data_IF_628518495846
#
_entry.id   IF_628518495846
#
_cell.length_a   1.000
_cell.length_b   1.000
_cell.length_c   1.000
_cell.angle_alpha   90.00
_cell.angle_beta   90.00
_cell.angle_gamma   90.00
#
_symmetry.space_group_name_H-M   'P 1'
#
loop_
_entity.id
_entity.type
_entity.pdbx_description
1 polymer ?
#
# COMPACT_ATOMS: atom_id res chain seq x y z
N UNK A 1 3.86 -4.84 11.77
CA UNK A 1 4.81 -4.82 10.34
C UNK A 1 6.03 -4.31 10.84
N UNK A 2 7.53 -4.62 10.39
CA UNK A 2 8.50 -3.64 10.88
C UNK A 2 8.40 -2.50 10.32
N UNK A 3 7.71 -1.33 10.36
CA UNK A 3 7.14 -0.27 9.25
C UNK A 3 6.86 1.10 10.03
N UNK A 4 6.77 2.28 9.45
CA UNK A 4 6.33 3.27 10.01
C UNK A 4 5.55 3.65 8.52
N UNK A 5 4.20 3.81 9.21
CA UNK A 5 3.03 3.90 8.43
C UNK A 5 2.94 5.06 8.06
N UNK A 6 2.56 5.48 6.52
CA UNK A 6 2.70 6.76 6.30
C UNK A 6 4.12 7.45 5.79
N UNK A 7 5.30 6.32 5.97
CA UNK A 7 6.38 6.83 5.30
C UNK A 7 6.56 5.61 4.69
N UNK A 8 7.39 4.66 5.05
CA UNK A 8 7.32 3.33 4.03
C UNK A 8 6.95 2.46 4.29
N UNK A 9 5.82 2.52 4.76
CA UNK A 9 4.65 1.41 4.57
C UNK A 9 3.30 2.22 4.59
N UNK A 10 1.93 1.59 4.04
CA UNK A 10 0.51 2.35 4.31
C UNK A 10 -0.47 1.25 3.97
N UNK A 11 -1.93 1.54 4.30
CA UNK A 11 -2.73 0.60 4.20
C UNK A 11 -3.50 0.93 3.08
N UNK A 12 -3.37 -0.62 2.17
CA UNK A 12 -3.61 -0.06 0.84
C UNK A 12 -5.57 -0.77 0.71
N UNK A 13 -6.08 -1.56 1.68
CA UNK A 13 -7.06 -2.05 1.71
C UNK A 13 -7.66 -1.91 3.02
N UNK A 14 -8.76 -1.85 3.86
CA UNK A 14 -9.68 -2.39 4.78
C UNK A 14 -10.58 -3.16 4.52
N UNK A 15 -11.26 -4.33 5.92
CA UNK A 15 -12.00 -4.84 5.75
C UNK A 15 -13.67 -4.43 4.80
N UNK A 16 -13.92 -5.32 4.16
CA UNK A 16 -15.41 -5.00 3.30
C UNK A 16 -16.58 -4.91 4.47
N UNK A 17 -17.29 -4.07 4.47
CA UNK A 17 -18.51 -3.81 4.93
C UNK A 17 -19.94 -3.82 4.14
N UNK A 18 -19.73 -4.26 2.72
CA UNK A 18 -20.83 -4.21 2.41
C UNK A 18 -20.58 -5.14 1.19
N UNK A 19 -20.00 -7.03 1.80
CA UNK A 19 -20.27 -7.80 0.77
C UNK A 19 -20.78 -7.72 -0.86
N UNK A 20 -20.49 -7.45 -2.07
CA UNK A 20 -21.26 -7.38 -3.05
C UNK A 20 -20.60 -5.95 -4.16
N UNK A 21 -21.13 -5.40 -5.12
CA UNK A 21 -20.91 -4.11 -5.96
C UNK A 21 -20.77 -3.48 -5.34
N UNK A 22 -20.93 -2.93 -4.21
CA UNK A 22 -21.46 -1.59 -3.10
C UNK A 22 -20.28 -2.22 -2.18
N UNK A 23 -19.17 -2.57 -2.23
CA UNK A 23 -18.12 -3.30 -1.24
C UNK A 23 -17.74 -2.03 -0.93
N UNK A 24 -16.88 -1.62 0.21
CA UNK A 24 -16.61 -0.43 0.94
C UNK A 24 -15.98 -0.76 2.16
N UNK A 25 -14.95 0.08 2.65
CA UNK A 25 -14.70 0.10 4.16
C UNK A 25 -15.87 0.65 5.44
N UNK A 26 -14.67 0.25 6.45
CA UNK A 26 -15.56 0.70 7.63
C UNK A 26 -16.44 2.32 7.24
N UNK A 27 -15.27 2.98 7.04
CA UNK A 27 -15.43 4.43 6.63
C UNK A 27 -16.68 4.93 5.69
N UNK A 28 -17.61 4.40 5.18
CA UNK A 28 -18.23 3.88 3.84
C UNK A 28 -17.45 4.57 2.69
N UNK A 29 -15.93 4.62 2.74
CA UNK A 29 -14.78 4.52 1.45
C UNK A 29 -14.91 3.49 0.78
N UNK A 30 -14.08 3.95 -0.22
CA UNK A 30 -14.04 3.12 -1.54
C UNK A 30 -12.54 2.23 -0.96
N UNK A 31 -11.74 2.26 0.25
CA UNK A 31 -10.69 1.59 -0.05
C UNK A 31 -10.75 0.11 0.66
N UNK A 32 -11.47 -0.72 -0.27
CA UNK A 32 -12.14 -2.08 0.16
C UNK A 32 -12.21 -2.50 -1.36
N UNK A 33 -12.86 -3.82 -1.51
CA UNK A 33 -13.30 -4.89 -2.85
C UNK A 33 -13.92 -5.65 -2.32
N UNK A 34 -14.87 -6.04 -3.12
CA UNK A 34 -15.75 -7.34 -2.41
C UNK A 34 -15.37 -8.64 -1.61
N UNK A 35 -15.71 -8.72 -0.96
CA UNK A 35 -15.31 -9.94 0.03
C UNK A 35 -13.99 -9.89 0.78
N UNK A 36 -13.17 -8.99 0.85
CA UNK A 36 -12.14 -8.23 1.49
C UNK A 36 -12.63 -8.45 2.97
N UNK A 37 -11.46 -9.53 3.11
CA UNK A 37 -11.72 -10.17 4.28
C UNK A 37 -10.57 -9.46 5.78
N UNK A 38 -9.90 -8.56 5.73
CA UNK A 38 -8.58 -8.09 6.08
C UNK A 38 -8.26 -6.79 5.90
N UNK A 39 -6.81 -6.51 6.46
CA UNK A 39 -6.34 -4.95 6.12
C UNK A 39 -4.94 -5.33 5.38
N UNK A 40 -4.89 -4.43 4.01
CA UNK A 40 -4.04 -5.05 3.24
C UNK A 40 -2.76 -3.79 3.73
N UNK A 41 -1.63 -3.89 4.53
CA UNK A 41 -0.77 -3.54 4.79
C UNK A 41 0.61 -3.36 4.04
N UNK A 42 0.56 -2.22 2.88
CA UNK A 42 1.63 -2.31 1.82
C UNK A 42 2.54 -2.15 2.02
N UNK A 43 3.56 -2.13 0.90
CA UNK A 43 5.20 -1.18 0.52
C UNK A 43 5.25 -0.82 -0.84
N UNK A 44 5.63 -0.15 -0.78
CA UNK A 44 5.32 1.06 -2.05
C UNK A 44 5.98 0.55 -3.02
N UNK A 45 7.17 -0.50 -3.33
CA UNK A 45 7.53 -1.12 -4.39
C UNK A 45 8.25 -2.40 -3.69
N UNK A 46 8.64 -3.13 -5.32
CA UNK A 46 9.06 -4.70 -5.17
C UNK A 46 10.50 -4.48 -4.43
N UNK A 47 11.22 -3.59 -4.95
CA UNK A 47 12.48 -3.04 -4.07
C UNK A 47 12.48 -3.37 -2.56
N UNK A 48 11.38 -2.42 -1.91
CA UNK A 48 11.20 -2.28 -0.52
C UNK A 48 11.16 -3.65 -0.22
N UNK A 49 10.33 -4.88 -0.79
CA UNK A 49 9.72 -6.19 -0.27
C UNK A 49 11.60 -6.41 -0.16
N UNK A 50 11.88 -6.71 -1.42
CA UNK A 50 13.63 -7.53 -1.60
C UNK A 50 14.43 -6.59 -0.40
N UNK A 51 14.10 -5.58 0.27
CA UNK A 51 15.18 -4.83 1.15
C UNK A 51 14.45 -5.96 2.56
N UNK A 52 13.71 -6.20 3.08
CA UNK A 52 13.06 -7.53 3.70
C UNK A 52 12.32 -6.45 4.73
N UNK A 53 11.39 -6.77 5.04
CA UNK A 53 10.10 -6.11 6.00
C UNK A 53 9.90 -7.58 6.63
N UNK A 54 10.10 -7.07 8.28
CA UNK A 54 9.55 -8.29 8.84
C UNK A 54 8.25 -7.52 9.22
N UNK A 55 7.15 -8.65 9.34
CA UNK A 55 6.08 -9.08 9.66
C UNK A 55 6.31 -9.80 11.32
N UNK A 56 5.29 -8.74 11.71
CA UNK A 56 5.39 -9.33 13.61
C UNK A 56 4.29 -9.65 13.99
N UNK A 57 4.06 -10.30 15.22
CA UNK A 57 2.76 -11.26 15.71
C UNK A 57 1.93 -9.30 16.29
N UNK A 58 0.87 -9.54 15.78
CA UNK A 58 0.16 -8.10 16.73
C UNK A 58 -0.42 -8.42 17.68
N UNK A 59 -0.16 -9.67 18.29
CA UNK A 59 -0.88 -10.03 19.98
C UNK A 59 -0.07 -11.22 20.21
N UNK A 60 0.54 -11.09 21.84
CA UNK A 60 0.95 -12.73 22.03
C UNK A 60 -0.27 -14.03 21.99
N UNK A 61 0.12 -14.74 21.59
CA UNK A 61 -0.61 -16.15 21.55
C UNK A 61 0.22 -17.36 20.67
N UNK A 62 -0.34 -18.40 20.37
CA UNK A 62 0.04 -19.52 19.87
C UNK A 62 0.09 -20.00 18.45
N UNK A 63 0.91 -19.97 17.70
CA UNK A 63 0.91 -20.40 16.28
C UNK A 63 0.20 -22.03 16.23
N UNK A 64 -0.88 -21.84 15.33
CA UNK A 64 -1.66 -22.79 15.03
C UNK A 64 -1.88 -23.29 13.49
N UNK A 65 -0.97 -22.64 12.43
CA UNK A 65 -0.85 -23.11 10.83
C UNK A 65 0.13 -22.20 10.42
N UNK A 66 0.80 -22.67 10.00
CA UNK A 66 2.17 -22.25 9.01
C UNK A 66 2.13 -22.88 7.55
N UNK A 67 2.56 -21.75 6.45
CA UNK A 67 2.80 -22.35 5.38
C UNK A 67 3.78 -21.32 4.76
N UNK A 68 5.10 -21.65 4.12
CA UNK A 68 6.19 -21.27 3.56
C UNK A 68 6.57 -21.54 2.09
N UNK A 69 6.07 -22.49 1.96
CA UNK A 69 6.29 -22.82 0.27
C UNK A 69 6.13 -22.58 -1.03
N UNK A 70 5.31 -21.40 -0.91
CA UNK A 70 4.44 -20.70 -2.16
C UNK A 70 5.42 -19.92 -2.59
N UNK A 71 5.84 -19.98 -4.11
CA UNK A 71 6.35 -18.60 -4.65
C UNK A 71 5.99 -17.15 -4.57
N UNK A 72 7.18 -15.99 -4.42
CA UNK A 72 6.44 -15.04 -4.78
C UNK A 72 5.91 -14.68 -6.15
N UNK A 73 4.64 -14.48 -6.42
CA UNK A 73 4.40 -14.25 -7.92
C UNK A 73 3.65 -13.32 -8.35
N UNK A 74 3.65 -12.83 -8.58
CA UNK A 74 2.22 -11.86 -9.30
C UNK A 74 0.96 -12.65 -9.61
N UNK A 75 -0.33 -12.45 -9.06
CA UNK A 75 -1.51 -13.50 -9.73
C UNK A 75 -2.01 -12.29 -11.19
N UNK A 76 -1.63 -13.73 -12.13
CA UNK A 76 -2.33 -13.56 -13.36
C UNK A 76 -3.35 -14.01 -13.97
N UNK A 77 -3.83 -14.57 -14.84
CA UNK A 77 -4.89 -14.96 -15.30
C UNK A 77 -4.75 -16.70 -15.46
N UNK A 78 -3.02 -16.62 -15.94
CA UNK A 78 -2.23 -17.98 -16.07
C UNK A 78 -2.29 -18.87 -15.41
N UNK A 79 -1.80 -18.25 -13.75
CA UNK A 79 -1.46 -18.59 -13.04
C UNK A 79 -2.36 -18.45 -11.65
N UNK A 80 -3.95 -18.29 -11.56
CA UNK A 80 -4.93 -18.16 -10.72
C UNK A 80 -5.30 -19.85 -10.22
N UNK A 81 -5.68 -20.63 -11.55
CA UNK A 81 -5.58 -22.16 -11.13
C UNK A 81 -4.65 -22.89 -10.36
N UNK A 82 -3.63 -22.26 -9.94
CA UNK A 82 -2.82 -23.36 -8.92
C UNK A 82 -2.55 -22.36 -7.97
N UNK A 83 -3.39 -21.50 -7.48
CA UNK A 83 -3.27 -20.36 -6.65
C UNK A 83 -4.59 -20.95 -5.71
N UNK A 84 -5.54 -21.49 -6.66
CA UNK A 84 -7.00 -21.53 -5.94
C UNK A 84 -6.79 -22.55 -4.49
N UNK A 85 -7.52 -22.13 -3.44
CA UNK A 85 -7.73 -22.36 -2.36
C UNK A 85 -6.43 -22.43 -1.56
N UNK A 86 -5.29 -21.50 -2.02
CA UNK A 86 -4.34 -21.27 -1.19
C UNK A 86 -4.03 -19.53 -1.55
N UNK A 87 -5.13 -18.92 -1.85
CA UNK A 87 -5.42 -17.44 -1.91
C UNK A 87 -4.35 -16.72 -0.99
N UNK A 88 -4.44 -17.32 0.67
CA UNK A 88 -3.51 -16.31 1.38
C UNK A 88 -1.83 -16.75 1.22
N UNK A 89 -1.78 -17.60 0.30
CA UNK A 89 -0.45 -17.49 0.42
C UNK A 89 0.44 -18.28 1.22
N UNK A 90 1.72 -18.28 1.42
CA UNK A 90 2.07 -18.36 2.77
C UNK A 90 1.89 -17.24 4.14
N UNK A 91 1.48 -18.13 4.72
CA UNK A 91 1.26 -17.59 6.24
C UNK A 91 1.44 -18.21 7.29
N UNK A 92 1.23 -17.09 8.54
CA UNK A 92 1.25 -17.62 9.74
C UNK A 92 -0.32 -17.45 10.63
N UNK A 93 -1.11 -17.97 11.12
CA UNK A 93 -1.92 -18.34 11.52
C UNK A 93 -1.87 -18.33 13.53
N UNK A 94 -2.27 -17.30 14.15
CA UNK A 94 -1.75 -17.26 15.42
C UNK A 94 -3.07 -16.86 16.23
N UNK A 95 -3.50 -18.12 17.12
CA UNK A 95 -4.54 -18.03 18.30
C UNK A 95 -4.37 -17.63 19.25
N UNK A 96 -4.97 -16.70 19.99
CA UNK A 96 -5.18 -15.77 21.32
C UNK A 96 -6.01 -16.24 22.00
N UNK A 97 -5.99 -15.10 23.55
CA UNK A 97 -6.94 -15.92 24.39
C UNK A 97 -8.40 -16.00 24.03
N UNK A 98 -9.63 -15.94 24.36
CA UNK A 98 -10.93 -16.31 23.80
C UNK A 98 -11.12 -16.13 22.78
N UNK A 99 -10.73 -16.98 21.84
CA UNK A 99 -10.90 -17.74 20.61
C UNK A 99 -10.52 -16.58 19.83
N UNK A 100 -9.86 -15.92 19.74
CA UNK A 100 -9.06 -14.77 18.79
C UNK A 100 -8.06 -15.43 17.96
N UNK A 101 -7.83 -15.12 16.62
CA UNK A 101 -7.04 -15.34 15.83
C UNK A 101 -6.87 -14.51 14.69
N UNK A 102 -5.31 -14.33 14.67
CA UNK A 102 -4.74 -13.61 13.44
C UNK A 102 -4.33 -14.57 12.78
N UNK A 103 -4.45 -14.14 11.37
CA UNK A 103 -3.80 -14.62 10.04
C UNK A 103 -3.13 -13.18 9.58
N UNK A 104 -1.89 -13.81 8.95
CA UNK A 104 -0.82 -13.35 8.16
C UNK A 104 -0.56 -14.23 7.04
N UNK A 105 -1.29 -12.88 5.88
CA UNK A 105 -1.00 -13.53 4.90
C UNK A 105 -0.05 -13.22 3.55
N UNK A 106 0.37 -13.48 2.46
CA UNK A 106 1.20 -13.41 1.83
C UNK A 106 2.88 -12.94 1.85
N UNK A 107 2.96 -13.97 2.78
CA UNK A 107 4.65 -13.92 3.48
C UNK A 107 5.47 -14.38 2.37
N UNK A 108 7.07 -13.91 2.13
CA UNK A 108 8.12 -14.36 1.04
C UNK A 108 8.53 -15.38 1.45
N UNK A 109 8.35 -16.56 0.69
CA UNK A 109 8.60 -17.99 0.33
C UNK A 109 10.08 -18.14 1.47
N UNK A 110 10.48 -19.20 2.34
CA UNK A 110 10.72 -19.49 2.59
C UNK A 110 11.48 -18.56 3.97
N UNK A 111 10.25 -17.62 4.19
CA UNK A 111 10.88 -16.32 5.21
C UNK A 111 10.43 -16.80 6.51
N UNK A 112 9.12 -17.57 6.77
CA UNK A 112 8.38 -17.81 8.05
C UNK A 112 9.42 -18.68 9.35
N UNK A 113 9.64 -17.92 10.23
CA UNK A 113 10.54 -18.03 11.42
C UNK A 113 10.05 -19.19 12.14
N UNK A 114 8.96 -19.51 12.45
CA UNK A 114 7.75 -19.66 13.42
C UNK A 114 7.18 -21.31 13.22
N UNK A 115 6.36 -22.13 14.21
CA UNK A 115 6.36 -23.69 13.83
C UNK A 115 5.24 -23.87 15.11
N UNK A 116 4.07 -24.44 14.10
CA UNK A 116 3.02 -25.03 14.80
C UNK A 116 3.31 -25.34 16.38
N UNK A 117 2.51 -24.99 17.10
CA UNK A 117 2.12 -25.29 18.23
C UNK A 117 3.53 -24.06 19.36
N UNK A 118 4.46 -23.09 18.92
CA UNK A 118 5.12 -22.23 19.07
C UNK A 118 4.49 -20.98 19.46
N UNK A 119 4.75 -20.67 21.02
CA UNK A 119 4.07 -19.93 21.34
C UNK A 119 5.14 -18.72 21.54
N UNK A 120 4.36 -16.81 21.16
CA UNK A 120 5.06 -16.29 20.19
C UNK A 120 4.60 -14.88 21.12
N UNK A 121 5.13 -13.88 21.50
CA UNK A 121 4.84 -12.40 22.28
C UNK A 121 4.51 -11.29 21.28
N UNK A 122 3.95 -10.77 21.45
CA UNK A 122 3.67 -9.40 20.64
C UNK A 122 4.50 -8.62 20.12
N UNK A 123 4.79 -8.57 19.05
CA UNK A 123 6.28 -8.09 18.06
C UNK A 123 7.07 -8.70 17.78
N UNK A 124 6.61 -9.92 18.18
CA UNK A 124 7.76 -11.00 17.47
C UNK A 124 7.96 -11.43 15.97
N UNK A 125 9.00 -11.25 15.66
CA UNK A 125 9.28 -11.52 14.08
C UNK A 125 8.50 -13.15 13.63
N UNK A 126 7.84 -12.53 12.47
CA UNK A 126 7.10 -13.92 11.95
C UNK A 126 7.55 -14.38 11.06
N UNK A 127 7.87 -13.60 9.53
CA UNK A 127 8.36 -14.03 8.24
C UNK A 127 8.69 -12.56 8.24
N UNK A 128 8.86 -12.45 6.46
CA UNK A 128 9.05 -11.22 5.79
C UNK A 128 7.96 -10.99 5.00
N UNK A 129 7.28 -10.14 4.76
CA UNK A 129 6.42 -9.36 3.71
C UNK A 129 6.68 -10.05 2.30
N UNK A 130 5.85 -10.65 1.98
CA UNK A 130 5.86 -10.69 0.15
C UNK A 130 5.13 -11.07 -0.66
N UNK A 131 4.86 -11.77 -1.90
CA UNK A 131 4.59 -11.44 -3.07
C UNK A 131 3.48 -13.00 -2.89
N UNK A 132 3.37 -13.84 -2.09
CA UNK A 132 3.04 -15.10 -2.51
C UNK A 132 1.63 -15.51 -2.16
N UNK A 133 0.45 -16.30 -2.98
CA UNK A 133 -0.32 -16.49 -2.99
C UNK A 133 -1.73 -15.08 -4.04
N UNK A 134 -2.94 -15.13 -3.98
CA UNK A 134 -3.58 -14.25 -4.45
C UNK A 134 -3.47 -12.75 -4.56
N UNK A 135 -1.78 -12.19 -4.72
CA UNK A 135 -1.31 -11.11 -4.73
C UNK A 135 -1.11 -10.07 -6.31
N UNK A 136 -1.48 -8.64 -6.17
CA UNK A 136 -0.75 -8.16 -6.77
C UNK A 136 0.40 -7.07 -7.02
N UNK A 137 0.78 -6.69 -5.37
CA UNK A 137 1.50 -6.03 -5.05
C UNK A 137 2.40 -6.76 -3.82
N UNK A 138 3.35 -6.12 -3.30
CA UNK A 138 3.63 -6.51 -1.96
C UNK A 138 3.41 -6.10 -0.71
N UNK A 139 2.47 -6.53 0.12
CA UNK A 139 1.83 -6.44 1.17
C UNK A 139 1.71 -7.59 2.02
N UNK A 140 1.02 -7.30 3.25
CA UNK A 140 0.88 -7.83 4.44
C UNK A 140 -0.44 -7.78 4.34
N UNK A 141 -1.37 -8.73 4.05
CA UNK A 141 -2.79 -9.52 4.65
C UNK A 141 -3.30 -9.63 5.69
N UNK A 142 -3.53 -8.88 7.15
CA UNK A 142 -4.10 -9.77 7.90
C UNK A 142 -5.38 -9.67 8.63
N UNK A 143 -6.14 -10.59 8.93
CA UNK A 143 -7.70 -10.70 9.50
C UNK A 143 -7.70 -10.93 10.82
N UNK A 144 -8.29 -10.80 11.22
CA UNK A 144 -8.84 -10.92 12.59
C UNK A 144 -10.20 -11.51 12.81
N UNK A 145 -10.27 -12.56 13.88
CA UNK A 145 -11.66 -13.46 13.82
C UNK A 145 -11.74 -13.90 15.15
N UNK A 146 -12.83 -14.22 15.51
CA UNK A 146 -13.54 -14.52 16.92
C UNK A 146 -13.94 -16.33 16.27
N UNK A 147 -13.81 -16.76 16.52
CA UNK A 147 -13.57 -18.56 16.38
C UNK A 147 -14.14 -18.37 14.87
N UNK A 148 -15.23 -18.29 14.29
CA UNK A 148 -15.50 -18.26 12.59
C UNK A 148 -15.74 -16.85 12.18
N UNK A 149 -15.71 -15.74 12.72
CA UNK A 149 -16.39 -14.51 12.30
C UNK A 149 -15.37 -13.76 12.40
N UNK A 150 -15.89 -12.89 11.21
CA UNK A 150 -14.68 -11.89 10.59
C UNK A 150 -14.73 -10.55 11.44
N UNK A 151 -14.06 -9.93 12.02
CA UNK A 151 -13.76 -8.52 12.88
C UNK A 151 -12.82 -7.89 11.86
N UNK A 152 -13.38 -6.43 11.93
CA UNK A 152 -12.86 -5.47 11.33
C UNK A 152 -11.86 -5.27 12.97
N UNK A 153 -10.62 -4.69 12.67
CA UNK A 153 -9.75 -4.61 13.72
C UNK A 153 -9.89 -2.87 14.12
N UNK A 154 -10.39 -2.26 13.14
CA UNK A 154 -10.88 -0.83 13.22
C UNK A 154 -12.07 -0.61 13.87
N UNK A 155 -13.34 -1.23 13.62
CA UNK A 155 -14.69 -0.81 14.57
C UNK A 155 -14.98 -2.42 15.18
N UNK A 156 -14.75 -2.49 16.26
CA UNK A 156 -14.82 -3.95 17.09
C UNK A 156 -16.16 -3.94 17.32
N UNK A 157 -17.33 -2.75 17.07
CA UNK A 157 -18.77 -3.01 17.25
C UNK A 157 -19.46 -3.52 16.23
N UNK A 158 -18.78 -3.06 15.42
CA UNK A 158 -19.63 -3.59 13.98
C UNK A 158 -19.10 -5.07 13.47
N UNK A 159 -20.33 -5.53 13.03
CA UNK A 159 -20.42 -6.62 12.29
C UNK A 159 -20.05 -6.62 10.91
N UNK A 160 -19.01 -6.54 10.47
CA UNK A 160 -18.82 -6.25 8.58
C UNK A 160 -19.24 -7.29 7.82
N UNK A 161 -20.55 -7.95 8.10
CA UNK A 161 -22.13 -8.57 7.47
C UNK A 161 -22.53 -8.00 7.68
N UNK A 162 -23.07 -6.70 8.49
CA UNK A 162 -24.51 -6.53 8.80
C UNK A 162 -24.45 -5.52 7.83
N UNK A 163 -25.91 -5.23 7.51
CA UNK A 163 -26.16 -4.06 6.97
C UNK A 163 -26.15 -2.80 7.50
N UNK A 164 -25.83 -2.15 6.50
CA UNK A 164 -25.46 -0.20 7.12
C UNK A 164 -24.42 -0.62 8.21
N UNK A 165 -23.08 -1.39 7.54
CA UNK A 165 -21.89 -1.34 8.51
C UNK A 165 -21.19 -0.56 8.57
N UNK A 166 -21.18 0.57 8.06
CA UNK A 166 -20.20 1.89 8.18
C UNK A 166 -20.68 3.05 8.79
N UNK A 167 -19.55 3.50 8.78
CA UNK A 167 -19.84 5.52 9.03
C UNK A 167 -20.10 5.48 10.64
N UNK A 168 -19.95 4.69 11.15
CA UNK A 168 -20.32 4.69 12.47
C UNK A 168 -18.54 4.43 13.47
N UNK A 169 -17.63 5.60 13.18
CA UNK A 169 -16.58 5.43 13.89
C UNK A 169 -16.39 5.35 15.39
N UNK A 170 -16.89 4.22 15.83
CA UNK A 170 -16.14 4.03 17.26
C UNK A 170 -14.95 4.66 17.96
N UNK A 171 -14.75 5.30 19.10
CA UNK A 171 -13.09 5.27 19.70
C UNK A 171 -12.25 4.61 19.70
N UNK A 172 -13.10 3.11 20.07
CA UNK A 172 -12.29 1.84 20.59
C UNK A 172 -12.20 1.44 18.82
N UNK A 173 -10.41 0.60 18.72
CA UNK A 173 -9.98 -0.17 17.79
C UNK A 173 -9.42 -1.75 18.60
N UNK A 174 -9.23 -2.82 18.30
CA UNK A 174 -8.54 -3.44 18.32
C UNK A 174 -7.09 -3.33 18.36
N UNK A 175 -6.37 -2.09 17.76
CA UNK A 175 -5.24 -1.92 18.05
C UNK A 175 -5.02 -1.51 19.08
N UNK A 176 -3.72 -1.88 19.38
CA UNK A 176 -2.91 -1.56 20.62
C UNK A 176 -2.81 -0.08 20.55
N UNK A 177 -2.34 0.91 19.49
CA UNK A 177 -2.18 1.87 19.15
C UNK A 177 -3.32 2.58 17.96
N UNK A 178 -3.56 3.33 18.25
CA UNK A 178 -4.62 3.97 17.20
C UNK A 178 -4.06 4.27 15.85
N UNK A 179 -4.62 3.55 14.76
CA UNK A 179 -4.19 4.02 13.45
C UNK A 179 -5.23 4.96 12.98
N UNK A 180 -5.19 5.89 12.54
CA UNK A 180 -5.93 6.72 11.80
C UNK A 180 -6.40 6.09 9.92
N UNK A 181 -7.44 6.43 9.98
CA UNK A 181 -8.04 6.34 8.51
C UNK A 181 -6.97 7.09 7.58
N UNK A 182 -6.71 6.44 6.53
CA UNK A 182 -5.97 7.58 5.11
C UNK A 182 -7.39 7.06 4.21
N UNK A 183 -7.69 8.60 3.74
CA UNK A 183 -8.65 7.92 2.70
C UNK A 183 -7.77 8.30 1.42
N UNK A 184 -6.40 7.72 1.16
CA UNK A 184 -5.61 7.98 0.17
C UNK A 184 -4.34 8.71 0.01
N UNK A 185 -3.09 8.42 -0.59
CA UNK A 185 -1.94 9.49 -0.52
C UNK A 185 -1.10 9.05 -1.35
N UNK A 186 0.18 9.64 -1.30
CA UNK A 186 1.31 8.98 -2.49
C UNK A 186 2.12 8.16 -1.71
N UNK A 187 2.27 7.13 -2.92
CA UNK A 187 3.36 5.88 -2.24
C UNK A 187 4.91 6.43 -2.84
N UNK A 188 5.17 7.05 -3.94
CA UNK A 188 6.25 7.16 -4.35
C UNK A 188 6.18 8.21 -5.49
N UNK A 189 7.62 8.92 -5.53
CA UNK A 189 7.43 10.10 -6.47
C UNK A 189 9.18 9.88 -6.87
N UNK A 190 9.67 10.65 -8.06
CA UNK A 190 10.75 10.69 -8.17
C UNK A 190 11.18 11.36 -9.91
N UNK A 191 12.07 11.56 -10.32
CA UNK A 191 12.89 12.24 -11.30
C UNK A 191 13.39 11.08 -12.52
N UNK A 192 12.78 11.66 -13.90
CA UNK A 192 13.33 10.62 -15.00
C UNK A 192 13.61 11.29 -16.08
N UNK A 193 14.34 10.97 -17.11
CA UNK A 193 14.74 11.99 -18.44
C UNK A 193 13.48 11.41 -19.52
N UNK A 194 12.76 10.30 -18.76
CA UNK A 194 11.41 10.39 -19.91
C UNK A 194 10.11 10.06 -19.04
N UNK A 195 8.86 9.19 -19.53
CA UNK A 195 7.76 9.17 -18.78
C UNK A 195 8.38 7.30 -18.26
N UNK A 196 8.19 6.99 -17.04
CA UNK A 196 8.40 5.89 -16.83
C UNK A 196 7.57 4.39 -17.01
N UNK A 197 7.84 3.91 -17.43
CA UNK A 197 6.26 2.55 -17.67
C UNK A 197 5.92 2.40 -16.41
N UNK A 198 4.76 1.66 -16.23
CA UNK A 198 4.48 1.23 -14.72
C UNK A 198 5.25 0.26 -13.85
N UNK A 199 5.42 -0.65 -14.82
CA UNK A 199 6.41 -1.99 -13.97
C UNK A 199 8.12 -1.29 -13.21
N UNK A 200 8.47 -0.51 -14.09
CA UNK A 200 9.46 0.32 -13.56
C UNK A 200 9.22 1.34 -12.08
N UNK A 201 8.48 1.67 -12.10
CA UNK A 201 7.47 2.45 -10.53
C UNK A 201 6.96 1.70 -9.79
N UNK A 202 6.32 0.52 -10.39
CA UNK A 202 6.42 -0.47 -9.23
C UNK A 202 7.37 -1.23 -8.43
N UNK A 203 8.20 -1.29 -9.38
CA UNK A 203 9.60 -2.12 -9.49
C UNK A 203 10.44 -1.34 -7.98
N UNK A 204 10.44 0.04 -8.18
CA UNK A 204 11.23 0.64 -7.29
C UNK A 204 12.74 1.24 -7.94
N UNK A 205 12.44 1.36 -9.61
CA UNK A 205 14.02 1.54 -10.82
C UNK A 205 13.39 2.64 -10.97
N UNK A 206 12.15 3.53 -10.67
CA UNK A 206 11.76 4.73 -11.82
C UNK A 206 12.84 6.02 -11.66
N UNK A 207 13.26 5.99 -10.29
CA UNK A 207 14.12 7.09 -9.93
C UNK A 207 15.22 7.22 -10.97
N UNK A 208 15.45 7.92 -11.43
CA UNK A 208 16.94 8.56 -11.97
C UNK A 208 17.34 9.39 -11.22
N UNK A 209 17.18 10.33 -10.29
CA UNK A 209 17.56 11.44 -9.31
C UNK A 209 19.23 10.93 -8.89
N UNK A 210 19.95 11.57 -9.00
CA UNK A 210 19.79 12.97 -9.91
C UNK A 210 20.43 12.42 -11.38
N UNK A 211 19.28 13.55 -11.88
CA UNK A 211 19.29 13.82 -13.74
C UNK A 211 20.68 14.53 -14.27
N UNK A 212 21.17 13.79 -15.11
CA UNK A 212 22.21 14.39 -15.93
C UNK A 212 22.40 15.89 -16.53
N UNK A 213 22.82 16.65 -16.44
CA UNK A 213 22.54 17.89 -17.17
C UNK A 213 22.32 18.56 -18.08
N UNK A 214 22.34 16.89 -19.36
CA UNK A 214 22.17 17.09 -20.51
C UNK A 214 20.89 16.03 -20.83
N UNK A 215 20.43 15.84 -19.77
CA UNK A 215 19.19 14.60 -20.45
C UNK A 215 18.11 15.02 -21.23
N UNK A 216 17.03 14.70 -21.86
CA UNK A 216 16.69 14.71 -23.21
C UNK A 216 15.50 15.42 -22.65
N UNK A 217 14.58 15.34 -21.19
CA UNK A 217 13.94 15.72 -20.47
C UNK A 217 13.89 15.80 -19.35
N UNK A 218 13.40 16.62 -18.64
CA UNK A 218 12.81 17.01 -16.79
C UNK A 218 11.50 16.07 -16.64
N UNK A 219 11.27 15.07 -16.43
CA UNK A 219 9.87 15.02 -15.86
C UNK A 219 9.94 14.70 -14.31
N UNK A 220 8.81 14.98 -14.08
CA UNK A 220 8.63 14.11 -12.98
C UNK A 220 7.17 13.41 -12.54
N UNK A 221 7.34 12.37 -11.90
CA UNK A 221 6.14 11.65 -11.84
C UNK A 221 6.02 11.04 -10.06
N UNK A 222 4.85 10.66 -9.63
CA UNK A 222 4.49 10.33 -8.56
C UNK A 222 3.28 9.10 -9.10
N UNK A 223 3.54 8.32 -7.62
CA UNK A 223 2.28 7.37 -8.19
C UNK A 223 1.83 7.53 -6.43
N UNK A 224 0.47 7.28 -6.58
CA UNK A 224 -0.37 7.67 -5.69
C UNK A 224 -1.74 6.16 -5.22
N UNK A 225 -2.44 6.25 -4.15
CA UNK A 225 -3.58 4.89 -3.98
C UNK A 225 -4.63 6.17 -3.42
N UNK A 226 -5.76 5.24 -3.24
CA UNK A 226 -7.23 5.74 -3.07
C UNK A 226 -7.78 6.62 -3.39
N UNK A 227 -7.45 7.24 -4.58
CA UNK A 227 -7.78 8.25 -5.85
C UNK A 227 -8.94 8.10 -6.07
N UNK A 228 -10.15 9.01 -6.02
CA UNK A 228 -11.62 8.88 -6.47
C UNK A 228 -12.23 9.77 -7.74
N UNK A 229 -12.95 9.01 -8.24
CA UNK A 229 -13.72 10.11 -9.25
C UNK A 229 -14.06 11.04 -9.15
N UNK A 230 -13.47 11.99 -9.84
CA UNK A 230 -14.08 13.85 -9.55
C UNK A 230 -12.33 13.97 -8.35
N UNK A 231 -11.80 13.75 -8.18
CA UNK A 231 -10.27 13.93 -7.74
C UNK A 231 -9.31 14.87 -8.57
N UNK A 232 -8.73 14.81 -8.32
CA UNK A 232 -7.86 15.71 -8.88
C UNK A 232 -6.65 15.72 -8.96
N UNK A 233 -5.36 14.77 -9.94
CA UNK A 233 -3.66 15.13 -9.63
C UNK A 233 -2.86 16.44 -9.86
N UNK A 234 -2.29 17.19 -9.15
CA UNK A 234 -1.46 18.26 -9.23
C UNK A 234 0.04 17.55 -9.62
N UNK A 235 0.68 17.63 -10.65
CA UNK A 235 2.22 18.02 -10.48
C UNK A 235 3.04 19.03 -11.10
N UNK A 236 3.90 19.23 -10.30
CA UNK A 236 4.89 20.53 -10.52
C UNK A 236 6.64 20.55 -10.00
N UNK A 237 7.07 21.14 -11.08
CA UNK A 237 8.38 21.14 -10.70
C UNK A 237 8.48 22.54 -10.66
N UNK A 238 9.74 23.03 -9.66
CA UNK A 238 10.63 23.95 -9.29
C UNK A 238 11.93 23.94 -9.94
N UNK A 239 12.81 24.77 -10.25
CA UNK A 239 13.86 24.98 -10.53
C UNK A 239 14.77 25.42 -9.54
N UNK A 240 16.58 25.80 -10.10
CA UNK A 240 17.01 26.33 -8.97
C UNK A 240 16.53 27.54 -8.37
N UNK A 241 16.63 27.77 -7.31
CA UNK A 241 16.39 29.33 -6.45
C UNK A 241 14.50 28.96 -6.79
N UNK A 242 14.05 28.30 -6.64
CA UNK A 242 12.74 27.81 -6.72
C UNK A 242 12.02 28.07 -7.94
N UNK A 243 12.42 28.42 -8.87
CA UNK A 243 11.70 28.90 -10.47
C UNK A 243 10.76 28.23 -11.17
N UNK A 244 9.63 28.53 -11.03
CA UNK A 244 8.81 27.59 -11.69
C UNK A 244 9.36 27.05 -13.19
N UNK A 245 9.60 25.30 -13.68
CA UNK A 245 9.91 25.07 -14.60
C UNK A 245 8.44 24.08 -14.99
N UNK A 246 7.79 23.62 -14.24
CA UNK A 246 6.07 23.21 -15.28
C UNK A 246 5.12 23.19 -14.13
N UNK A 247 4.01 22.64 -14.64
CA UNK A 247 2.99 22.85 -13.68
C UNK A 247 2.07 22.00 -14.61
N UNK A 248 1.02 21.15 -14.17
CA UNK A 248 -0.20 20.35 -14.75
C UNK A 248 -0.87 20.08 -13.80
N UNK A 249 -2.17 19.65 -14.12
CA UNK A 249 -2.92 19.61 -13.13
C UNK A 249 -4.27 18.32 -14.12
N UNK A 250 -4.31 16.81 -13.46
CA UNK A 250 -5.29 15.85 -14.64
C UNK A 250 -6.67 15.59 -13.43
N UNK A 251 -7.79 15.95 -14.00
CA UNK A 251 -8.97 15.00 -13.65
C UNK A 251 -8.52 14.00 -13.50
N UNK A 252 -9.42 12.92 -12.79
CA UNK A 252 -9.37 12.03 -12.06
C UNK A 252 -10.94 11.17 -12.22
N UNK A 253 -11.37 10.25 -13.62
CA UNK A 253 -12.63 10.37 -14.27
C UNK A 253 -12.89 8.82 -13.12
N UNK A 254 -11.98 8.51 -12.74
CA UNK A 254 -11.83 6.92 -12.16
C UNK A 254 -11.74 6.81 -10.98
N UNK A 255 -12.53 6.18 -9.63
CA UNK A 255 -11.70 5.56 -8.52
C UNK A 255 -10.65 4.67 -9.14
N UNK A 256 -9.58 4.54 -8.00
CA UNK A 256 -8.62 3.63 -8.62
C UNK A 256 -8.15 3.39 -7.54
N UNK A 257 -7.47 2.23 -6.96
CA UNK A 257 -7.07 2.14 -5.29
C UNK A 257 -5.39 1.98 -5.94
N UNK A 258 -5.06 2.18 -6.74
CA UNK A 258 -3.66 2.83 -7.19
C UNK A 258 -3.62 3.30 -8.79
N UNK A 259 -2.31 4.63 -8.62
CA UNK A 259 -2.53 5.79 -9.79
C UNK A 259 -1.19 6.33 -10.09
N UNK A 260 -0.95 5.82 -11.37
CA UNK A 260 0.41 6.62 -11.39
C UNK A 260 0.15 7.61 -12.42
N UNK A 261 0.91 8.82 -12.44
CA UNK A 261 0.86 10.46 -13.32
C UNK A 261 2.26 10.42 -13.42
N UNK A 262 2.47 11.35 -14.38
CA UNK A 262 3.83 11.89 -14.80
C UNK A 262 3.74 13.46 -16.22
N UNK A 263 4.64 14.20 -15.65
CA UNK A 263 4.66 15.02 -16.46
C UNK A 263 5.68 15.95 -16.38
N UNK A 264 6.19 16.66 -17.24
CA UNK A 264 7.47 17.62 -17.58
C UNK A 264 7.53 17.92 -19.12
N UNK A 265 8.77 18.67 -18.88
CA UNK A 265 9.37 19.07 -20.34
C UNK A 265 10.27 18.33 -20.94
N UNK A 266 10.36 18.55 -22.26
CA UNK A 266 11.28 18.26 -23.20
C UNK A 266 12.53 19.32 -23.12
N UNK A 267 13.92 19.37 -22.22
CA UNK A 267 14.45 20.16 -22.61
C UNK A 267 15.54 20.34 -24.08
N UNK A 268 15.62 21.22 -24.11
CA UNK A 268 15.97 22.06 -25.55
C UNK A 268 17.59 22.94 -25.01
N UNK A 269 17.64 22.90 -23.96
CA UNK A 269 19.18 24.02 -23.57
C UNK A 269 19.32 22.64 -22.18
N UNK A 270 20.56 22.61 -21.70
CA UNK A 270 21.54 21.65 -20.52
C UNK A 270 20.13 21.82 -19.40
N UNK A 271 20.37 21.71 -18.61
CA UNK A 271 19.80 21.42 -17.02
C UNK A 271 20.89 22.27 -16.57
N UNK A 272 20.36 23.98 -15.64
CA UNK A 272 20.88 24.73 -14.75
C UNK A 272 21.52 23.85 -13.33
N UNK A 273 22.67 24.03 -13.43
CA UNK A 273 23.46 23.25 -12.30
C UNK A 273 22.32 24.18 -10.79
N UNK A 274 22.05 23.21 -9.49
CA UNK A 274 21.17 23.40 -8.63
C UNK A 274 19.86 22.86 -7.92
N UNK A 275 19.10 23.07 -7.11
CA UNK A 275 18.34 22.21 -6.73
C UNK A 275 17.02 22.52 -7.68
N UNK A 276 16.42 21.20 -8.12
CA UNK A 276 14.86 20.97 -8.43
C UNK A 276 14.17 20.41 -7.60
N UNK A 277 13.24 20.86 -7.46
CA UNK A 277 11.98 19.91 -6.35
C UNK A 277 10.61 19.80 -7.53
N UNK A 278 10.29 18.34 -7.51
CA UNK A 278 8.86 18.20 -7.85
C UNK A 278 8.27 17.33 -7.03
N UNK A 279 6.99 18.23 -6.73
CA UNK A 279 5.33 18.29 -5.78
C UNK A 279 4.20 17.50 -6.59
N UNK A 280 3.63 16.39 -5.91
CA UNK A 280 3.24 16.10 -6.57
C UNK A 280 1.38 16.20 -5.58
N UNK A 281 0.30 16.57 -5.87
CA UNK A 281 -0.99 16.78 -4.62
C UNK A 281 -1.98 16.15 -5.31
N UNK A 282 -2.71 15.35 -4.14
CA UNK A 282 -3.72 14.91 -4.80
C UNK A 282 -5.19 15.67 -3.58
N UNK A 283 -6.50 16.47 -4.72
CA UNK A 283 -7.00 17.07 -4.35
C UNK A 283 -8.45 16.52 -4.60
N UNK A 284 -8.92 16.23 -3.58
CA UNK A 284 -10.90 16.02 -3.34
C UNK A 284 -11.67 16.94 -2.94
N UNK A 285 -12.57 17.52 -3.99
CA UNK A 285 -13.43 18.28 -3.53
C UNK A 285 -12.92 19.63 -2.63
N UNK A 286 -11.91 20.12 -3.35
CA UNK A 286 -10.94 21.61 -3.16
C UNK A 286 -10.15 21.44 -2.02
N UNK A 287 -9.96 20.09 -1.43
CA UNK A 287 -8.66 20.10 -0.25
C UNK A 287 -7.84 19.34 -0.52
N UNK A 288 -6.49 19.55 -0.25
CA UNK A 288 -5.25 18.29 -0.41
C UNK A 288 -6.10 17.21 0.52
N UNK A 289 -5.83 16.23 -0.22
CA UNK A 289 -5.92 14.59 0.46
C UNK A 289 -4.79 14.03 0.66
N UNK A 290 -3.54 14.47 -0.15
CA UNK A 290 -2.46 13.55 0.20
C UNK A 290 -1.10 14.79 -0.63
N UNK A 291 -0.50 14.67 -0.40
CA UNK A 291 1.22 15.33 -0.96
C UNK A 291 2.38 14.27 -0.74
N UNK A 292 3.65 14.69 -1.76
CA UNK A 292 4.34 14.06 -1.86
C UNK A 292 5.49 15.20 -2.25
N UNK A 293 6.77 15.04 -1.80
CA UNK A 293 7.80 16.28 -2.49
C UNK A 293 8.71 15.27 -2.87
N UNK A 294 10.12 15.07 -4.11
CA UNK A 294 11.19 14.85 -4.18
C UNK A 294 12.46 15.75 -4.61
N UNK A 295 13.35 15.61 -4.28
CA UNK A 295 14.28 16.48 -4.71
C UNK A 295 15.57 15.72 -5.31
N UNK A 296 16.38 16.97 -6.18
CA UNK A 296 17.55 16.42 -7.16
C UNK A 296 18.16 17.57 -6.95
N UNK A 297 19.41 16.95 -6.71
CA UNK A 297 20.85 18.35 -7.66
C UNK A 297 21.37 17.73 -8.57
N UNK A 298 20.80 18.67 -9.38
CA UNK A 298 21.90 18.73 -10.83
C UNK A 298 23.05 19.38 -10.44
N UNK A 299 24.23 18.54 -10.68
CA UNK A 299 25.97 19.21 -10.93
C UNK A 299 26.21 20.01 -11.69
#
# INVERSE_FOLDING_TARGET
>A
MDCTLGEDCYIQQYVDHDPGPGAHDFTCGSLSYDGHSGTDIALPTLAAMEEGVRVLAAAAGTVVGVRDEMPDQILTAENRASIQGRECGNRVAIRHGDGWITQYCHLKRGSVLVQDGTYVEAGTPLALVGLSGATQFPHLHISLRKGKELRDPFTPDLDPNAADSCGAAGSETHWAHPVPYEAGDFLTAGFADHVPDYGAVTAGTADQSPLPADAPALVFWAMAYGARAGDRMELSILGPKSAPVFHTEVPLEKTQARLFRAGGIRLKDPLKPGQYSGQARLIRKGKVVGEITHDMTVN
#
